data_IF_212890788814
#
_entry.id   IF_212890788814
#
_cell.length_a   1.000
_cell.length_b   1.000
_cell.length_c   1.000
_cell.angle_alpha   90.00
_cell.angle_beta   90.00
_cell.angle_gamma   90.00
#
_symmetry.space_group_name_H-M   'P 1'
#
loop_
_entity.id
_entity.type
_entity.pdbx_description
1 polymer ?
#
# COMPACT_ATOMS: atom_id res chain seq x y z
N UNK A 1 -14.26 -3.38 -11.96
CA UNK A 1 -13.34 -3.24 -11.03
C UNK A 1 -13.39 -4.85 -10.53
N UNK A 2 -12.75 -6.42 -10.19
CA UNK A 2 -13.05 -7.56 -9.55
C UNK A 2 -11.91 -7.57 -8.19
N UNK A 3 -12.37 -6.96 -6.98
CA UNK A 3 -11.52 -7.54 -5.54
C UNK A 3 -11.34 -8.95 -5.57
N UNK A 4 -11.35 -9.69 -6.16
CA UNK A 4 -10.84 -10.99 -6.00
C UNK A 4 -9.49 -11.36 -5.05
N UNK A 5 -8.65 -10.51 -5.12
CA UNK A 5 -7.41 -10.43 -4.34
C UNK A 5 -7.61 -10.16 -2.89
N UNK A 6 -9.08 -9.20 -2.94
CA UNK A 6 -9.22 -8.69 -1.33
C UNK A 6 -8.15 -7.37 -1.22
N UNK A 7 -8.02 -6.69 -2.24
CA UNK A 7 -6.44 -5.89 -2.15
C UNK A 7 -7.29 -4.47 -0.95
N UNK A 8 -8.42 -4.40 -0.71
CA UNK A 8 -8.50 -3.40 0.31
C UNK A 8 -8.17 -3.80 1.54
N UNK A 9 -8.18 -5.15 1.86
CA UNK A 9 -8.31 -5.87 3.38
C UNK A 9 -6.87 -6.09 3.64
N UNK A 10 -6.27 -6.00 2.74
CA UNK A 10 -4.55 -6.33 2.92
C UNK A 10 -3.78 -5.28 3.76
N UNK A 11 -2.78 -5.40 4.35
CA UNK A 11 -1.96 -4.53 4.76
C UNK A 11 -1.59 -3.60 3.89
N UNK A 12 -0.77 -4.15 2.72
CA UNK A 12 -0.25 -3.55 1.28
C UNK A 12 -1.41 -4.57 0.42
N UNK A 13 -1.89 -3.30 -0.33
CA UNK A 13 -2.98 -3.98 -1.67
C UNK A 13 -2.74 -3.15 -2.88
N UNK A 14 -2.81 -4.27 -4.14
CA UNK A 14 -2.32 -3.55 -5.33
C UNK A 14 -3.86 -3.94 -5.65
N UNK A 15 -4.01 -2.81 -6.92
CA UNK A 15 -5.32 -2.70 -7.18
C UNK A 15 -4.95 -2.04 -8.74
N UNK A 16 -5.59 -3.31 -9.52
CA UNK A 16 -5.20 -3.33 -11.16
C UNK A 16 -6.25 -2.50 -11.42
N UNK A 17 -5.86 -1.59 -12.41
CA UNK A 17 -6.75 -0.63 -13.35
C UNK A 17 -6.73 -0.45 -14.94
N UNK A 18 -7.59 -0.83 -15.83
CA UNK A 18 -7.04 -0.58 -16.93
C UNK A 18 -7.08 1.27 -17.39
N UNK A 19 -6.62 1.54 -17.97
CA UNK A 19 -6.64 3.26 -18.15
C UNK A 19 -6.47 2.71 -20.06
N UNK A 20 -7.42 3.27 -20.17
CA UNK A 20 -7.22 3.10 -22.05
C UNK A 20 -6.51 1.90 -22.68
N UNK A 21 -6.78 0.54 -22.08
CA UNK A 21 -6.25 -0.49 -22.49
C UNK A 21 -4.99 -0.45 -22.60
N UNK A 22 -4.57 0.08 -21.26
CA UNK A 22 -2.91 0.00 -20.45
C UNK A 22 -3.55 -0.23 -19.33
N UNK A 23 -2.48 -1.18 -18.87
CA UNK A 23 -2.43 -1.78 -16.89
C UNK A 23 -1.88 -0.96 -16.36
N UNK A 24 -2.41 -0.61 -15.78
CA UNK A 24 -2.20 0.50 -14.43
C UNK A 24 -2.01 0.09 -13.02
N UNK A 25 -1.34 0.04 -12.31
CA UNK A 25 -1.74 -0.35 -10.69
C UNK A 25 -1.77 0.83 -9.71
N UNK A 26 -2.39 0.75 -8.81
CA UNK A 26 -2.54 1.30 -7.48
C UNK A 26 -2.33 0.63 -6.43
N UNK A 27 -1.15 1.58 -5.34
CA UNK A 27 -1.17 0.69 -4.18
C UNK A 27 -2.09 1.25 -3.23
N UNK A 28 -2.32 0.48 -1.85
CA UNK A 28 -3.46 0.41 -1.01
C UNK A 28 -2.46 0.53 -0.12
N UNK A 29 -2.47 1.30 1.72
CA UNK A 29 -2.09 0.66 2.20
C UNK A 29 -3.04 0.88 3.77
N UNK A 30 -2.95 0.20 4.62
CA UNK A 30 -3.73 0.35 6.31
C UNK A 30 -4.90 -0.90 6.16
N UNK A 31 -4.92 -1.81 5.06
CA UNK A 31 -6.27 -2.67 5.00
C UNK A 31 -6.07 -3.44 6.29
N UNK A 32 -7.37 -4.25 6.73
CA UNK A 32 -7.09 -5.65 7.94
C UNK A 32 -8.30 -6.38 7.85
N UNK A 33 -8.07 -7.66 7.59
CA UNK A 33 -9.65 -8.25 7.61
C UNK A 33 -9.51 -8.65 8.95
N UNK A 34 -8.94 -8.61 10.04
CA UNK A 34 -9.46 -9.05 12.03
C UNK A 34 -9.63 -8.28 12.15
N UNK A 35 -10.06 -8.06 13.60
CA UNK A 35 -10.72 -7.66 14.79
C UNK A 35 -10.71 -6.48 14.73
N UNK A 36 -9.58 -5.81 14.23
CA UNK A 36 -9.37 -4.21 14.13
C UNK A 36 -9.47 -4.15 12.75
N UNK A 37 -10.68 -4.42 12.05
CA UNK A 37 -10.78 -4.19 10.64
C UNK A 37 -10.69 -2.75 10.22
N UNK A 38 -10.20 -2.77 9.22
CA UNK A 38 -9.82 -1.52 8.25
C UNK A 38 -9.84 -1.54 6.20
N UNK A 39 -10.21 -0.46 5.83
CA UNK A 39 -10.24 -0.89 4.44
C UNK A 39 -9.02 0.52 4.16
N UNK A 40 -8.06 -0.25 3.24
CA UNK A 40 -6.32 0.05 2.69
C UNK A 40 -7.15 1.45 2.01
N UNK A 41 -6.77 2.56 2.13
CA UNK A 41 -6.59 3.44 1.17
C UNK A 41 -5.42 4.03 -0.05
N UNK A 42 -5.83 4.48 -1.04
CA UNK A 42 -5.54 4.38 -2.05
C UNK A 42 -3.91 5.68 -2.03
N UNK A 43 -2.84 4.88 -1.82
CA UNK A 43 -1.54 6.68 -1.82
C UNK A 43 -1.93 7.65 -2.59
N UNK A 44 -1.75 7.44 -3.83
CA UNK A 44 -1.65 8.20 -5.05
C UNK A 44 -1.96 7.69 -6.05
N UNK A 45 -1.37 8.31 -7.46
CA UNK A 45 -1.40 7.99 -9.16
C UNK A 45 -0.61 6.64 -8.79
N UNK A 46 -1.63 5.91 -10.22
CA UNK A 46 -0.87 4.03 -10.19
C UNK A 46 0.36 4.16 -10.70
N UNK A 47 1.12 3.01 -10.54
CA UNK A 47 2.56 2.54 -11.20
C UNK A 47 2.12 1.59 -12.40
N UNK A 48 2.99 1.52 -13.60
CA UNK A 48 3.21 0.76 -14.61
C UNK A 48 3.41 -1.06 -13.14
N UNK A 49 3.87 -2.21 -14.17
CA UNK A 49 4.25 -3.09 -13.67
C UNK A 49 5.21 -3.45 -12.67
N UNK A 50 6.34 -2.71 -13.40
CA UNK A 50 7.38 -2.61 -12.69
C UNK A 50 7.38 -1.43 -11.67
N UNK A 51 6.99 -0.56 -11.63
CA UNK A 51 7.27 0.66 -10.97
C UNK A 51 6.08 0.02 -9.66
N UNK A 52 5.18 -0.82 -9.90
CA UNK A 52 4.16 -1.07 -8.62
C UNK A 52 5.63 -2.21 -7.59
N UNK A 53 6.33 -2.87 -8.29
CA UNK A 53 7.09 -3.94 -7.51
C UNK A 53 8.33 -2.64 -6.53
N UNK A 54 8.54 -1.91 -7.40
CA UNK A 54 9.44 -1.00 -6.47
C UNK A 54 8.43 -0.21 -5.82
N UNK A 55 7.40 0.10 -5.93
CA UNK A 55 6.58 0.76 -4.66
C UNK A 55 6.55 0.08 -3.56
N UNK A 56 6.01 -0.90 -3.73
CA UNK A 56 6.20 -2.16 -2.51
C UNK A 56 7.12 -1.95 -1.48
N UNK A 57 8.35 -2.42 -2.49
CA UNK A 57 9.73 -2.08 -1.91
C UNK A 57 10.10 -0.60 -1.16
N UNK A 58 9.45 0.17 -1.77
CA UNK A 58 9.60 1.90 -1.19
C UNK A 58 8.78 1.81 0.01
N UNK A 59 7.78 1.13 0.15
CA UNK A 59 6.97 1.31 1.12
C UNK A 59 7.45 0.54 2.28
N UNK A 60 7.96 -0.84 2.18
CA UNK A 60 9.03 -1.71 3.09
C UNK A 60 9.72 -1.27 3.54
N UNK A 61 10.65 -0.39 2.61
CA UNK A 61 11.98 0.09 3.22
C UNK A 61 11.18 1.49 3.98
N UNK A 62 10.54 1.86 4.09
CA UNK A 62 9.57 2.98 5.21
C UNK A 62 9.42 2.70 6.25
N UNK A 63 8.51 1.19 5.82
CA UNK A 63 8.14 0.64 7.41
C UNK A 63 9.63 0.27 8.33
N UNK A 64 10.59 -0.62 7.65
CA UNK A 64 11.81 -1.05 8.44
C UNK A 64 12.55 0.41 9.28
N UNK A 65 12.67 1.51 8.10
CA UNK A 65 13.39 2.29 8.69
C UNK A 65 12.70 2.76 9.68
N UNK A 66 10.79 3.02 10.20
CA UNK A 66 10.60 3.67 10.98
C UNK A 66 10.07 3.16 12.28
N UNK A 67 9.92 1.39 12.31
CA UNK A 67 9.08 0.84 12.99
C UNK A 67 10.36 0.53 13.86
N UNK A 68 8.88 0.05 15.18
CA UNK A 68 9.82 -0.41 16.29
C UNK A 68 9.84 -1.90 16.84
N UNK A 69 10.80 -2.16 17.64
CA UNK A 69 11.74 -3.99 17.81
C UNK A 69 9.88 -4.20 18.19
N UNK A 70 9.95 -5.68 17.32
CA UNK A 70 8.49 -6.78 17.36
C UNK A 70 7.21 -5.58 16.47
N UNK A 71 7.14 -4.50 15.91
CA UNK A 71 6.13 -3.72 15.70
C UNK A 71 5.89 -4.45 13.93
N UNK A 72 4.47 -4.68 13.79
CA UNK A 72 4.18 -5.04 12.33
C UNK A 72 3.82 -3.96 11.65
N UNK A 73 3.76 -4.52 10.23
CA UNK A 73 3.92 -3.11 9.14
C UNK A 73 2.45 -2.44 9.08
N UNK A 74 1.21 -2.97 10.15
CA UNK A 74 0.02 -2.37 10.09
C UNK A 74 -0.02 -1.14 11.01
N UNK A 75 0.81 -1.97 12.32
CA UNK A 75 0.59 -1.09 13.58
C UNK A 75 2.18 0.36 13.30
N UNK A 76 2.97 0.02 12.40
CA UNK A 76 3.95 1.07 12.21
C UNK A 76 3.04 2.17 11.22
N UNK A 77 3.11 1.73 10.42
CA UNK A 77 1.43 2.26 9.38
C UNK A 77 0.43 2.93 10.25
N UNK A 78 -0.38 2.30 10.97
CA UNK A 78 -1.16 3.46 11.92
C UNK A 78 -0.75 4.12 12.94
N UNK A 79 1.04 4.22 13.48
CA UNK A 79 1.10 4.91 14.31
C UNK A 79 1.76 6.57 13.67
N UNK A 80 2.66 6.40 12.48
CA UNK A 80 3.19 7.20 11.23
C UNK A 80 2.51 7.69 10.90
N UNK A 81 1.31 7.17 10.22
CA UNK A 81 0.37 7.58 9.54
C UNK A 81 0.66 7.30 7.78
N UNK A 82 -0.03 8.17 6.97
CA UNK A 82 0.10 7.75 5.30
C UNK A 82 1.47 8.95 4.69
N UNK A 83 1.79 9.52 5.79
CA UNK A 83 2.39 10.54 5.55
C UNK A 83 3.94 10.24 4.61
N UNK A 84 4.32 9.45 5.48
CA UNK A 84 6.06 9.21 5.11
C UNK A 84 6.09 8.40 4.08
N UNK A 85 4.86 7.91 3.91
CA UNK A 85 5.03 6.52 2.94
C UNK A 85 4.48 7.43 1.06
N UNK A 86 3.93 8.09 1.42
CA UNK A 86 3.47 8.92 0.18
C UNK A 86 4.86 9.91 -0.16
N UNK A 87 5.50 10.52 0.77
CA UNK A 87 6.72 11.15 0.55
C UNK A 87 7.50 10.48 -0.05
N UNK A 88 7.76 9.03 0.48
CA UNK A 88 8.83 8.24 -0.27
C UNK A 88 8.27 7.55 -1.40
N UNK A 89 7.50 7.46 -2.59
CA UNK A 89 6.68 7.49 -2.78
C UNK A 89 6.54 8.25 -4.37
N UNK A 90 6.68 9.14 -4.25
CA UNK A 90 6.22 10.05 -5.30
C UNK A 90 6.81 11.77 -5.01
N UNK A 91 7.52 12.14 -3.94
CA UNK A 91 8.93 13.03 -3.79
C UNK A 91 10.16 12.37 -4.57
#
# INVERSE_FOLDING_TARGET
INACGHHHAGHIGILGVDRKGVENYQLLLGGCEGADTSLGQITGPGFDEDGIVGAVETATQVYLANRQDGERFLDTYRRIGMGPFKEALYD
#
